data_IF_661699821575
#
_entry.id   IF_661699821575
#
_cell.length_a   1.000
_cell.length_b   1.000
_cell.length_c   1.000
_cell.angle_alpha   90.00
_cell.angle_beta   90.00
_cell.angle_gamma   90.00
#
_symmetry.space_group_name_H-M   'P 1'
#
loop_
_entity.id
_entity.type
_entity.pdbx_description
1 polymer ?
#
# COMPACT_ATOMS: atom_id res chain seq x y z
N UNK A 1 -4.33 75.13 -22.23
CA UNK A 1 -4.98 76.32 -20.99
C UNK A 1 -6.08 76.04 -19.76
N UNK A 2 -5.35 76.28 -18.95
CA UNK A 2 -5.60 77.57 -17.78
C UNK A 2 -7.65 77.61 -17.42
N UNK A 3 -7.35 77.02 -16.27
CA UNK A 3 -6.80 78.56 -14.74
C UNK A 3 -7.22 77.13 -13.56
N UNK A 4 -6.22 77.13 -12.63
CA UNK A 4 -6.18 77.89 -11.59
C UNK A 4 -7.37 78.61 -10.91
N UNK A 5 -7.25 78.78 -9.55
CA UNK A 5 -8.01 79.51 -8.43
C UNK A 5 -9.06 78.66 -8.05
N UNK A 6 -9.21 78.81 -6.62
CA UNK A 6 -8.74 79.35 -5.46
C UNK A 6 -8.86 78.60 -3.83
N UNK A 7 -7.74 79.08 -3.18
CA UNK A 7 -7.80 78.31 -1.67
C UNK A 7 -9.07 79.12 -1.07
N UNK A 8 -8.99 78.93 0.45
CA UNK A 8 -9.36 79.37 1.40
C UNK A 8 -10.58 78.96 2.52
N UNK A 9 -9.90 79.10 3.85
CA UNK A 9 -10.52 78.74 4.85
C UNK A 9 -11.14 77.71 5.42
N UNK A 10 -10.38 76.38 5.86
CA UNK A 10 -11.59 75.47 6.69
C UNK A 10 -10.07 74.53 7.33
N UNK A 11 -8.81 75.39 7.82
CA UNK A 11 -7.91 74.27 8.81
C UNK A 11 -8.69 74.75 10.28
N UNK A 12 -8.86 75.25 10.20
CA UNK A 12 -8.75 75.78 11.98
C UNK A 12 -9.84 75.12 12.76
N UNK A 13 -10.89 74.36 12.22
CA UNK A 13 -11.74 73.61 12.74
C UNK A 13 -11.83 72.03 12.84
N UNK A 14 -10.84 71.38 12.61
CA UNK A 14 -9.87 70.23 12.46
C UNK A 14 -9.20 69.69 13.51
N UNK A 15 -8.49 70.33 14.22
CA UNK A 15 -7.69 70.23 14.98
C UNK A 15 -7.93 69.40 16.71
N UNK A 16 -8.96 69.72 16.90
CA UNK A 16 -9.55 69.57 18.12
C UNK A 16 -10.76 68.20 18.26
N UNK A 17 -10.91 66.89 17.04
CA UNK A 17 -11.46 66.52 17.45
C UNK A 17 -10.60 65.14 16.62
N UNK A 18 -8.98 65.46 16.37
CA UNK A 18 -7.90 64.30 16.40
C UNK A 18 -7.69 63.23 17.92
N UNK A 19 -7.62 64.26 18.71
CA UNK A 19 -7.74 63.23 20.00
C UNK A 19 -8.52 62.38 20.74
N UNK A 20 -9.63 63.24 20.17
CA UNK A 20 -10.86 61.60 21.01
C UNK A 20 -10.92 60.57 19.84
N UNK A 21 -10.38 60.28 18.90
CA UNK A 21 -10.55 59.18 18.28
C UNK A 21 -9.49 58.19 18.36
N UNK A 22 -8.29 59.27 18.88
CA UNK A 22 -6.95 58.01 18.61
C UNK A 22 -7.07 57.35 19.64
N UNK A 23 -7.52 57.73 20.84
CA UNK A 23 -7.61 56.78 22.20
C UNK A 23 -9.07 56.17 22.31
N UNK A 24 -10.20 55.90 21.42
CA UNK A 24 -11.18 54.60 20.73
C UNK A 24 -10.30 54.09 20.25
N UNK A 25 -9.47 54.59 19.24
CA UNK A 25 -8.76 53.23 17.89
C UNK A 25 -7.76 52.17 18.74
N UNK A 26 -7.22 53.09 19.59
CA UNK A 26 -6.05 52.18 20.37
C UNK A 26 -6.86 51.27 21.81
N UNK A 27 -8.22 51.61 21.72
CA UNK A 27 -8.94 50.35 23.02
C UNK A 27 -9.40 49.62 21.82
N UNK A 28 -10.05 49.26 20.32
CA UNK A 28 -10.34 48.74 19.78
C UNK A 28 -9.26 47.84 18.94
N UNK A 29 -7.72 47.83 19.20
CA UNK A 29 -6.78 47.57 18.65
C UNK A 29 -6.33 46.61 19.42
N UNK A 30 -6.25 47.24 20.78
CA UNK A 30 -5.58 46.22 21.62
C UNK A 30 -6.75 44.83 22.02
N UNK A 31 -8.21 45.11 22.17
CA UNK A 31 -9.16 44.07 22.62
C UNK A 31 -9.56 43.17 21.24
N UNK A 32 -8.87 43.73 20.18
CA UNK A 32 -8.64 42.78 18.81
C UNK A 32 -7.83 41.93 19.02
N UNK A 33 -6.20 42.35 19.48
CA UNK A 33 -5.37 41.63 19.44
C UNK A 33 -5.23 40.60 20.80
N UNK A 34 -5.70 40.88 22.05
CA UNK A 34 -6.10 40.20 22.63
C UNK A 34 -7.15 39.21 22.57
N UNK A 35 -8.77 39.47 21.66
CA UNK A 35 -8.80 37.99 21.17
C UNK A 35 -8.57 37.17 19.85
N UNK A 36 -7.44 37.65 19.12
CA UNK A 36 -6.69 37.27 17.67
C UNK A 36 -5.73 35.87 19.12
N UNK A 37 -5.02 36.27 19.96
CA UNK A 37 -4.21 35.70 20.56
C UNK A 37 -4.93 34.84 21.38
N UNK A 38 -5.75 34.88 22.21
CA UNK A 38 -6.70 33.94 22.58
C UNK A 38 -7.12 32.75 21.84
N UNK A 39 -7.85 33.22 21.19
CA UNK A 39 -8.25 32.24 19.42
C UNK A 39 -7.45 31.36 19.33
N UNK A 40 -6.24 32.21 18.69
CA UNK A 40 -4.65 30.90 18.96
C UNK A 40 -4.32 30.29 19.77
N UNK A 41 -4.19 30.91 20.90
CA UNK A 41 -3.60 30.46 22.20
C UNK A 41 -4.83 28.56 21.74
N UNK A 42 -6.40 28.70 21.87
CA UNK A 42 -7.16 27.86 22.14
C UNK A 42 -6.93 26.93 20.36
N UNK A 43 -6.23 27.25 19.25
CA UNK A 43 -6.61 26.60 18.37
C UNK A 43 -5.20 25.35 18.64
N UNK A 44 -3.84 26.11 19.45
CA UNK A 44 -2.41 25.27 19.53
C UNK A 44 -2.87 23.93 20.66
N UNK A 45 -4.01 24.18 21.28
CA UNK A 45 -4.54 22.62 22.25
C UNK A 45 -5.47 22.07 21.62
N UNK A 46 -5.49 21.95 20.18
CA UNK A 46 -6.16 21.06 19.29
C UNK A 46 -5.45 19.80 19.12
N UNK A 47 -4.88 19.04 20.21
CA UNK A 47 -4.51 17.69 19.98
C UNK A 47 -3.75 17.11 18.93
N UNK A 48 -2.19 16.80 20.00
CA UNK A 48 -1.99 15.37 19.44
C UNK A 48 -3.19 14.67 20.60
N UNK A 49 -4.13 14.10 20.14
CA UNK A 49 -4.53 12.81 20.25
C UNK A 49 -3.26 12.10 21.07
N UNK A 50 -3.29 11.06 22.35
CA UNK A 50 -2.58 10.00 22.01
C UNK A 50 -2.85 9.20 21.17
N UNK A 51 -2.19 8.71 19.75
CA UNK A 51 -1.61 7.77 19.23
C UNK A 51 -2.12 6.53 20.50
N UNK A 52 -2.42 5.87 20.39
CA UNK A 52 -2.84 4.49 21.15
C UNK A 52 -1.56 3.64 20.55
N UNK A 53 -0.49 3.85 21.68
CA UNK A 53 1.03 3.45 21.53
C UNK A 53 1.34 2.55 20.18
N UNK A 54 1.81 3.19 19.38
CA UNK A 54 2.37 2.55 18.36
C UNK A 54 4.07 2.01 18.99
N UNK A 55 3.20 0.42 18.92
CA UNK A 55 4.94 -0.25 19.43
C UNK A 55 5.97 -0.16 18.51
N UNK A 56 6.80 -0.35 19.24
CA UNK A 56 8.10 -0.19 18.48
C UNK A 56 8.71 -1.62 18.26
N UNK A 57 8.85 -2.12 17.14
CA UNK A 57 9.32 -3.72 17.21
C UNK A 57 10.71 -4.04 16.11
N UNK A 58 11.73 -4.96 16.14
CA UNK A 58 12.83 -5.25 15.48
C UNK A 58 12.40 -5.66 14.37
N UNK A 59 12.91 -6.16 13.52
CA UNK A 59 13.17 -7.15 12.25
C UNK A 59 13.08 -8.47 12.67
N UNK A 60 12.21 -9.57 12.52
CA UNK A 60 12.06 -11.05 12.76
C UNK A 60 12.00 -10.93 14.22
N UNK A 61 11.57 -10.16 15.25
CA UNK A 61 10.88 -10.43 16.06
C UNK A 61 9.37 -10.60 15.63
N UNK A 62 8.66 -11.15 16.82
CA UNK A 62 7.39 -11.52 17.07
C UNK A 62 6.69 -10.61 18.07
N UNK A 63 5.17 -10.25 17.34
CA UNK A 63 4.66 -9.11 18.09
C UNK A 63 3.15 -9.55 17.80
N UNK A 64 2.34 -9.10 18.68
CA UNK A 64 0.88 -8.88 18.08
C UNK A 64 0.16 -7.78 18.25
N UNK A 65 -1.26 -7.39 17.75
CA UNK A 65 -1.48 -6.56 17.27
C UNK A 65 -3.48 -6.74 17.87
N UNK A 66 -3.88 -5.64 18.36
CA UNK A 66 -5.25 -6.01 18.46
C UNK A 66 -6.05 -4.47 17.40
N UNK A 67 -7.21 -4.92 17.18
CA UNK A 67 -7.59 -3.69 16.14
C UNK A 67 -7.48 -2.45 16.60
N UNK A 68 -7.74 -1.37 15.53
CA UNK A 68 -6.94 -0.38 15.61
C UNK A 68 -5.63 -0.10 16.36
N UNK A 69 -4.58 -1.14 16.97
CA UNK A 69 -3.20 -0.99 17.09
C UNK A 69 -2.27 -1.09 15.95
N UNK A 70 -0.97 -0.44 16.31
CA UNK A 70 -0.39 -0.01 15.11
C UNK A 70 1.18 -0.42 15.95
N UNK A 71 2.09 -0.70 15.00
CA UNK A 71 3.80 -0.73 15.01
C UNK A 71 4.73 -0.42 14.08
N UNK A 72 5.64 -0.05 14.28
CA UNK A 72 6.56 0.87 13.50
C UNK A 72 7.66 -0.69 13.62
N UNK A 73 8.76 -0.57 12.31
CA UNK A 73 9.66 -1.35 12.83
C UNK A 73 10.77 -0.62 12.90
N UNK A 74 11.52 -0.82 14.16
CA UNK A 74 13.10 0.04 14.38
C UNK A 74 14.01 -0.19 12.99
N UNK A 75 14.42 1.06 12.92
CA UNK A 75 15.19 1.38 11.87
C UNK A 75 14.84 1.42 10.41
N UNK A 76 13.88 0.82 10.21
CA UNK A 76 12.93 0.69 8.39
C UNK A 76 11.62 1.70 8.48
N UNK A 77 11.64 2.18 7.57
CA UNK A 77 10.47 3.56 6.82
C UNK A 77 9.14 2.57 6.95
N UNK A 78 8.69 1.59 8.00
CA UNK A 78 7.67 0.66 7.82
C UNK A 78 7.01 0.66 9.18
N UNK A 79 5.67 0.80 8.75
CA UNK A 79 4.98 0.75 9.82
C UNK A 79 3.34 -0.44 9.37
N UNK A 80 2.59 -0.80 10.29
CA UNK A 80 1.84 -1.57 10.11
C UNK A 80 0.72 -1.60 11.52
N UNK A 81 -0.65 -1.28 10.91
CA UNK A 81 -1.86 -1.01 11.71
C UNK A 81 -3.00 -2.13 11.47
N UNK A 82 -3.57 -2.69 12.26
CA UNK A 82 -4.24 -3.76 12.48
C UNK A 82 -5.84 -2.68 12.27
N UNK A 83 -6.55 -2.70 11.09
CA UNK A 83 -7.61 -2.08 10.89
C UNK A 83 -8.79 -2.52 11.47
N UNK A 84 -8.95 -3.50 10.66
CA UNK A 84 -10.22 -5.00 11.32
C UNK A 84 -10.03 -6.37 10.85
N UNK A 85 -11.58 -6.82 11.52
CA UNK A 85 -11.15 -7.99 10.62
C UNK A 85 -12.90 -8.62 9.50
N UNK A 86 -12.39 -8.02 8.27
CA UNK A 86 -13.37 -7.95 7.35
C UNK A 86 -14.86 -8.83 7.07
N UNK A 87 -13.86 -9.85 7.56
CA UNK A 87 -14.65 -11.60 7.53
C UNK A 87 -13.93 -12.72 8.24
N UNK A 88 -14.47 -13.45 8.24
CA UNK A 88 -14.08 -14.94 9.39
C UNK A 88 -15.17 -15.67 9.11
N UNK A 89 -14.98 -16.76 8.74
CA UNK A 89 -15.50 -17.79 7.85
C UNK A 89 -14.56 -18.83 8.25
N UNK A 90 -13.52 -18.66 9.26
CA UNK A 90 -13.08 -20.12 9.22
C UNK A 90 -14.08 -21.38 10.38
N UNK A 91 -13.67 -22.60 9.66
CA UNK A 91 -13.97 -23.87 10.42
C UNK A 91 -14.21 -24.04 11.65
N UNK A 92 -14.83 -24.03 12.92
CA UNK A 92 -15.15 -23.81 14.10
C UNK A 92 -13.79 -25.20 14.24
N UNK A 93 -13.09 -25.24 15.57
CA UNK A 93 -12.11 -26.08 16.21
C UNK A 93 -12.52 -27.42 16.53
N UNK A 94 -14.06 -27.31 16.73
CA UNK A 94 -14.81 -28.39 17.32
C UNK A 94 -16.34 -29.05 16.94
N UNK A 95 -15.70 -28.55 15.02
CA UNK A 95 -16.70 -29.20 14.23
C UNK A 95 -15.92 -30.05 13.43
N UNK A 96 -16.78 -30.82 12.33
CA UNK A 96 -16.14 -31.16 11.30
C UNK A 96 -16.75 -30.18 9.86
N UNK A 97 -16.25 -29.59 9.03
CA UNK A 97 -16.51 -28.83 8.15
C UNK A 97 -16.64 -29.25 6.71
N UNK A 98 -17.09 -28.85 5.88
CA UNK A 98 -16.95 -29.16 3.93
C UNK A 98 -15.65 -28.45 3.84
N UNK A 99 -15.43 -27.31 4.19
CA UNK A 99 -14.63 -26.13 3.62
C UNK A 99 -13.71 -25.66 5.03
N UNK A 100 -12.44 -25.00 5.18
CA UNK A 100 -11.41 -24.97 5.95
C UNK A 100 -12.29 -23.38 6.51
N UNK A 101 -12.41 -22.76 5.24
CA UNK A 101 -12.78 -21.37 5.55
C UNK A 101 -11.85 -20.78 5.97
N UNK A 102 -11.28 -18.66 5.91
CA UNK A 102 -10.59 -17.97 5.76
C UNK A 102 -10.55 -16.88 7.23
N UNK A 103 -9.95 -16.33 7.54
CA UNK A 103 -10.30 -14.95 8.09
C UNK A 103 -9.51 -13.91 7.21
N UNK A 104 -10.19 -12.73 7.27
CA UNK A 104 -9.28 -11.94 6.51
C UNK A 104 -9.45 -10.72 6.77
N UNK A 105 -8.04 -10.09 7.01
CA UNK A 105 -7.74 -8.91 8.10
C UNK A 105 -7.44 -7.81 7.40
N UNK A 106 -8.11 -6.74 7.10
CA UNK A 106 -7.78 -5.43 7.17
C UNK A 106 -6.60 -4.75 7.83
N UNK A 107 -5.34 -4.52 7.05
CA UNK A 107 -4.14 -3.54 7.78
C UNK A 107 -3.71 -2.79 6.70
N UNK A 108 -3.64 -1.48 7.03
CA UNK A 108 -2.70 -0.67 6.71
C UNK A 108 -1.34 -0.48 7.00
N UNK A 109 -0.53 -0.97 5.78
CA UNK A 109 0.99 -0.85 5.85
C UNK A 109 1.40 0.51 5.78
N UNK A 110 2.12 1.18 5.87
CA UNK A 110 2.95 2.65 5.59
C UNK A 110 4.63 2.35 5.23
N UNK A 111 4.60 2.59 4.14
CA UNK A 111 5.95 2.25 3.61
C UNK A 111 6.61 3.46 3.10
N UNK A 112 7.96 4.47 3.62
CA UNK A 112 8.66 6.14 2.96
C UNK A 112 7.57 6.53 3.02
N UNK A 113 6.56 7.09 4.12
CA UNK A 113 5.24 7.58 4.09
C UNK A 113 3.71 7.40 3.09
N UNK A 114 4.30 6.40 2.62
CA UNK A 114 2.88 6.30 1.87
C UNK A 114 1.76 4.97 2.57
N UNK A 115 0.76 5.16 3.03
CA UNK A 115 -0.27 4.41 3.60
C UNK A 115 -0.97 3.51 2.34
N UNK A 116 -0.86 2.42 2.16
CA UNK A 116 -1.41 1.50 1.71
C UNK A 116 -2.67 0.36 2.64
N UNK A 117 -3.83 -0.01 1.99
CA UNK A 117 -4.31 -0.40 3.11
C UNK A 117 -4.54 -2.09 2.14
N UNK A 118 -4.55 -3.09 2.48
CA UNK A 118 -4.25 -4.67 2.35
C UNK A 118 -5.11 -5.32 2.68
N UNK A 119 -5.66 -6.39 2.52
CA UNK A 119 -6.61 -7.57 3.28
C UNK A 119 -5.27 -8.84 3.29
N UNK A 120 -4.76 -9.24 4.68
CA UNK A 120 -4.30 -10.17 4.76
C UNK A 120 -5.21 -11.39 5.19
N UNK A 121 -5.13 -12.34 4.36
CA UNK A 121 -5.90 -13.67 4.63
C UNK A 121 -5.64 -14.89 5.33
N UNK A 122 -6.19 -14.94 5.95
CA UNK A 122 -5.25 -16.45 6.72
C UNK A 122 -6.52 -17.76 6.75
N UNK A 123 -6.14 -19.03 5.95
CA UNK A 123 -7.12 -19.88 6.17
C UNK A 123 -6.84 -20.50 7.13
N UNK A 124 -8.27 -21.20 7.49
CA UNK A 124 -8.89 -22.08 8.66
C UNK A 124 -8.13 -23.45 8.37
N UNK A 125 -7.92 -24.36 9.34
CA UNK A 125 -7.68 -25.60 9.90
C UNK A 125 -6.25 -25.69 9.45
N UNK A 126 -5.63 -24.71 9.87
CA UNK A 126 -3.82 -24.49 9.00
C UNK A 126 -3.31 -24.31 10.46
N UNK A 127 -2.38 -25.17 11.11
CA UNK A 127 -1.54 -24.68 12.39
C UNK A 127 -0.09 -23.50 12.08
N UNK A 128 -0.11 -23.84 10.60
CA UNK A 128 1.04 -22.51 9.72
C UNK A 128 0.67 -21.19 10.06
N UNK A 129 1.74 -20.65 10.12
CA UNK A 129 1.33 -19.05 9.93
C UNK A 129 1.05 -19.15 8.31
N UNK A 130 0.45 -18.10 7.45
CA UNK A 130 0.36 -17.20 6.69
C UNK A 130 1.71 -16.40 6.31
N UNK A 131 2.06 -16.29 5.10
CA UNK A 131 2.96 -15.59 4.30
C UNK A 131 2.30 -14.41 3.28
N UNK A 132 2.53 -13.15 3.74
CA UNK A 132 2.67 -12.23 2.74
C UNK A 132 3.65 -11.53 2.23
N UNK A 133 3.77 -10.98 1.38
CA UNK A 133 4.81 -10.31 0.42
C UNK A 133 4.52 -8.60 0.36
N UNK A 134 5.13 -7.67 0.97
CA UNK A 134 5.22 -6.16 0.40
C UNK A 134 6.22 -5.44 0.65
N UNK A 135 6.39 -5.17 -0.22
CA UNK A 135 7.84 -4.56 -1.21
C UNK A 135 9.03 -5.72 -0.25
N UNK A 136 9.79 -5.02 -0.19
CA UNK A 136 11.38 -6.08 0.41
C UNK A 136 10.96 -6.74 1.66
N UNK A 137 9.65 -6.82 2.43
CA UNK A 137 9.72 -7.54 3.21
C UNK A 137 8.70 -8.83 3.45
N UNK A 138 9.22 -9.75 4.32
CA UNK A 138 8.10 -10.66 4.33
C UNK A 138 7.13 -10.64 5.54
N UNK A 139 5.90 -10.55 5.68
CA UNK A 139 4.93 -10.58 6.81
C UNK A 139 4.69 -12.31 7.02
N UNK A 140 4.99 -12.62 8.28
CA UNK A 140 4.46 -13.78 8.14
C UNK A 140 3.35 -13.92 9.65
N UNK A 141 1.82 -14.26 9.35
CA UNK A 141 1.20 -14.05 10.33
C UNK A 141 0.12 -15.17 10.55
N UNK A 142 -0.34 -15.33 11.66
CA UNK A 142 -2.08 -15.83 11.74
C UNK A 142 -2.23 -15.26 12.46
N UNK A 143 -4.03 -15.54 12.91
CA UNK A 143 -4.78 -14.97 13.86
C UNK A 143 -5.38 -15.43 14.42
N UNK A 144 -5.64 -14.76 16.07
CA UNK A 144 -6.77 -15.26 16.98
C UNK A 144 -7.70 -14.28 17.64
N UNK A 145 -8.66 -15.05 18.34
CA UNK A 145 -8.47 -16.41 18.72
C UNK A 145 -9.05 -17.80 17.44
N UNK A 146 -9.27 -18.61 17.85
CA UNK A 146 -9.71 -20.05 16.49
C UNK A 146 -10.72 -19.75 16.78
N UNK A 147 -12.25 -19.57 16.37
CA UNK A 147 -13.44 -19.97 16.19
C UNK A 147 -13.98 -21.20 17.34
N UNK A 148 -15.20 -21.04 18.01
CA UNK A 148 -15.69 -22.50 18.28
C UNK A 148 -16.95 -21.92 18.32
N UNK A 149 -17.11 -23.57 18.38
CA UNK A 149 -18.82 -23.65 17.71
C UNK A 149 -19.59 -22.98 18.67
N UNK A 150 -20.82 -22.02 18.32
CA UNK A 150 -22.15 -21.75 19.17
C UNK A 150 -21.29 -19.90 20.05
N UNK A 151 -19.75 -19.95 19.69
CA UNK A 151 -19.28 -19.00 20.56
C UNK A 151 -19.04 -17.75 19.22
N UNK A 152 -19.35 -16.28 19.50
CA UNK A 152 -19.27 -15.18 18.63
C UNK A 152 -17.67 -14.46 19.24
N UNK A 153 -16.37 -14.23 18.01
CA UNK A 153 -15.75 -13.41 18.72
C UNK A 153 -15.81 -11.91 18.76
N UNK A 154 -15.71 -11.83 19.80
CA UNK A 154 -16.13 -9.60 19.41
C UNK A 154 -14.39 -9.36 18.97
N UNK A 155 -14.97 -8.06 18.24
CA UNK A 155 -13.90 -7.41 17.81
C UNK A 155 -12.63 -6.60 18.17
N UNK A 156 -12.95 -6.85 19.82
CA UNK A 156 -11.48 -6.26 20.94
C UNK A 156 -10.62 -7.35 21.07
N UNK A 157 -11.60 -8.74 20.78
CA UNK A 157 -10.89 -10.07 21.17
C UNK A 157 -10.09 -10.71 20.17
N UNK A 158 -9.81 -10.36 19.09
CA UNK A 158 -8.91 -10.46 17.72
C UNK A 158 -7.68 -10.00 17.76
N UNK A 159 -6.73 -10.70 17.80
CA UNK A 159 -5.19 -10.58 17.50
C UNK A 159 -4.73 -11.19 16.54
N UNK A 160 -3.93 -10.33 15.87
CA UNK A 160 -3.21 -10.59 14.53
C UNK A 160 -1.94 -10.27 15.17
N UNK A 161 -1.13 -11.72 14.94
CA UNK A 161 0.11 -12.05 15.79
C UNK A 161 0.96 -12.37 14.01
N UNK A 162 2.24 -11.01 13.93
CA UNK A 162 3.22 -10.98 13.12
C UNK A 162 4.47 -11.33 13.34
N UNK A 163 5.27 -11.57 12.30
CA UNK A 163 6.81 -11.20 12.48
C UNK A 163 7.00 -10.75 11.33
N UNK A 164 8.28 -9.67 10.95
CA UNK A 164 8.12 -8.78 8.98
C UNK A 164 9.54 -9.60 9.44
N UNK A 165 10.11 -9.70 8.11
CA UNK A 165 11.95 -9.89 8.06
C UNK A 165 12.00 -9.10 6.61
N UNK A 166 13.06 -9.01 6.00
CA UNK A 166 13.19 -8.52 4.94
C UNK A 166 13.42 -9.97 4.00
N UNK A 167 12.87 -9.85 3.20
CA UNK A 167 12.73 -11.03 1.54
C UNK A 167 14.22 -10.67 1.39
N UNK A 168 15.05 -12.07 1.08
CA UNK A 168 15.77 -12.40 0.36
C UNK A 168 16.26 -11.36 -0.51
N UNK A 169 17.26 -10.68 -1.25
CA UNK A 169 17.81 -10.25 -2.07
C UNK A 169 17.57 -10.84 -2.99
N UNK A 170 16.73 -10.48 -4.28
CA UNK A 170 16.92 -10.99 -5.64
C UNK A 170 18.16 -11.49 -6.13
N UNK A 171 18.53 -12.79 -6.54
CA UNK A 171 19.77 -13.33 -6.62
C UNK A 171 19.93 -14.32 -7.94
N UNK A 172 20.54 -15.16 -8.58
CA UNK A 172 20.55 -15.83 -9.77
C UNK A 172 19.87 -15.85 -10.77
N UNK A 173 19.36 -14.43 -10.92
CA UNK A 173 18.54 -14.22 -12.09
C UNK A 173 18.17 -13.22 -12.67
N UNK A 174 17.17 -12.80 -13.99
CA UNK A 174 16.75 -11.55 -13.91
C UNK A 174 15.48 -10.92 -13.50
N UNK A 175 15.55 -10.13 -13.23
CA UNK A 175 13.84 -9.23 -12.96
C UNK A 175 13.61 -8.32 -14.39
N UNK A 176 12.41 -8.39 -14.90
CA UNK A 176 11.99 -8.00 -16.25
C UNK A 176 10.74 -7.55 -16.10
N UNK A 177 10.81 -6.21 -16.43
CA UNK A 177 9.91 -5.62 -16.10
C UNK A 177 8.76 -5.56 -17.69
N UNK A 178 7.59 -6.08 -17.86
CA UNK A 178 7.01 -6.03 -19.21
C UNK A 178 5.59 -4.68 -19.09
N UNK A 179 5.41 -4.15 -20.08
CA UNK A 179 4.66 -3.16 -20.42
C UNK A 179 3.61 -3.92 -21.75
N UNK A 180 2.46 -4.12 -21.14
CA UNK A 180 0.96 -4.78 -21.98
C UNK A 180 -0.09 -3.47 -21.98
N UNK A 181 0.08 -2.89 -23.26
CA UNK A 181 -1.09 -1.49 -23.64
C UNK A 181 -0.87 -0.61 -22.39
N UNK A 182 0.02 -0.59 -21.95
CA UNK A 182 0.23 0.66 -20.78
C UNK A 182 -0.35 0.32 -19.26
N UNK A 183 -0.06 -1.34 -19.09
CA UNK A 183 0.29 -2.12 -17.98
C UNK A 183 1.07 -2.28 -17.57
N UNK A 184 1.80 -2.25 -16.03
CA UNK A 184 3.14 -3.25 -16.17
C UNK A 184 3.15 -4.42 -15.73
N UNK A 185 3.62 -5.69 -15.47
CA UNK A 185 4.17 -6.80 -14.75
C UNK A 185 5.58 -6.88 -14.72
N UNK A 186 5.68 -7.72 -13.54
CA UNK A 186 7.61 -7.73 -13.08
C UNK A 186 7.83 -9.44 -13.54
N UNK A 187 8.70 -9.86 -14.23
CA UNK A 187 9.25 -11.75 -13.82
C UNK A 187 10.16 -11.54 -13.17
N UNK A 188 10.60 -12.84 -12.42
CA UNK A 188 11.75 -12.45 -11.88
C UNK A 188 12.06 -14.01 -13.10
N UNK A 189 13.35 -13.98 -13.39
CA UNK A 189 13.47 -15.32 -14.42
C UNK A 189 14.63 -15.74 -14.14
N UNK A 190 15.26 -16.83 -13.57
CA UNK A 190 16.11 -17.55 -13.17
C UNK A 190 16.82 -19.02 -13.81
N UNK A 191 15.95 -19.24 -14.86
CA UNK A 191 16.36 -20.28 -16.29
C UNK A 191 17.01 -19.33 -17.00
N UNK A 192 18.52 -20.00 -17.53
CA UNK A 192 19.47 -19.90 -18.09
C UNK A 192 19.27 -19.37 -19.56
N UNK A 193 17.97 -20.94 -20.47
CA UNK A 193 17.52 -20.30 -21.68
C UNK A 193 16.61 -19.26 -21.78
N UNK A 194 15.62 -18.50 -20.96
CA UNK A 194 14.74 -17.89 -21.18
C UNK A 194 15.38 -16.77 -20.75
N UNK A 195 16.27 -16.22 -19.78
CA UNK A 195 17.42 -14.75 -19.75
C UNK A 195 17.79 -14.93 -20.94
N UNK A 196 19.21 -16.04 -21.83
CA UNK A 196 19.30 -15.76 -22.93
C UNK A 196 18.17 -15.04 -23.75
N UNK A 197 17.03 -15.71 -24.18
CA UNK A 197 16.11 -15.63 -25.07
C UNK A 197 15.51 -13.73 -24.73
N UNK A 198 15.75 -13.72 -23.77
CA UNK A 198 15.10 -11.64 -23.05
C UNK A 198 16.24 -11.20 -23.38
N UNK A 199 17.42 -11.58 -23.26
CA UNK A 199 18.64 -10.49 -23.64
C UNK A 199 18.84 -10.69 -25.92
N UNK A 200 18.34 -11.68 -26.03
CA UNK A 200 18.43 -11.74 -27.47
C UNK A 200 17.58 -10.73 -28.06
N UNK A 201 16.04 -10.94 -27.62
CA UNK A 201 14.70 -9.78 -27.59
C UNK A 201 15.06 -8.31 -27.45
N UNK A 202 16.27 -7.88 -26.47
CA UNK A 202 16.87 -6.84 -26.23
C UNK A 202 17.59 -6.42 -27.39
N UNK A 203 18.25 -7.33 -27.78
CA UNK A 203 19.37 -6.77 -28.96
C UNK A 203 18.64 -7.36 -30.54
N UNK A 204 17.31 -7.18 -30.33
CA UNK A 204 16.62 -7.40 -31.74
C UNK A 204 17.02 -8.64 -32.54
N UNK A 205 17.61 -9.54 -31.90
CA UNK A 205 17.93 -10.61 -32.26
C UNK A 205 17.12 -12.00 -32.40
N UNK A 206 15.86 -11.68 -31.90
CA UNK A 206 14.89 -12.64 -31.49
C UNK A 206 13.48 -12.37 -32.00
N UNK A 207 12.79 -13.05 -32.77
CA UNK A 207 11.13 -12.41 -32.96
C UNK A 207 10.28 -13.31 -31.60
N UNK A 208 10.81 -14.02 -30.86
CA UNK A 208 10.28 -14.51 -29.76
C UNK A 208 10.09 -13.73 -28.54
N UNK A 209 9.28 -12.46 -28.70
CA UNK A 209 8.79 -11.34 -28.08
C UNK A 209 8.00 -11.75 -26.96
N UNK A 210 7.43 -12.83 -26.95
CA UNK A 210 5.98 -12.73 -25.86
C UNK A 210 6.10 -14.00 -24.73
N UNK A 211 6.36 -13.11 -23.61
CA UNK A 211 6.60 -13.87 -22.32
C UNK A 211 5.43 -14.99 -22.19
N UNK A 212 5.65 -16.08 -22.15
CA UNK A 212 4.50 -17.18 -21.96
C UNK A 212 5.23 -17.92 -20.02
N UNK A 213 4.34 -17.36 -19.32
CA UNK A 213 4.97 -18.62 -17.81
C UNK A 213 3.62 -19.15 -17.08
N UNK A 214 4.11 -19.89 -16.25
CA UNK A 214 3.00 -20.41 -15.58
C UNK A 214 2.43 -19.23 -14.34
N UNK A 215 1.27 -19.15 -14.06
CA UNK A 215 0.73 -18.03 -12.54
C UNK A 215 0.91 -18.87 -12.01
N UNK A 216 0.87 -18.18 -10.74
CA UNK A 216 1.11 -18.71 -9.33
C UNK A 216 0.13 -17.77 -8.70
N UNK A 217 -0.62 -17.81 -8.06
CA UNK A 217 -1.51 -16.99 -6.52
C UNK A 217 -0.09 -16.19 -5.77
N UNK A 218 -0.52 -15.46 -5.56
CA UNK A 218 0.46 -14.38 -4.36
C UNK A 218 1.45 -13.41 -4.88
N UNK A 219 0.70 -12.43 -4.15
CA UNK A 219 2.20 -11.17 -4.57
C UNK A 219 3.47 -11.62 -4.07
N UNK A 220 4.03 -10.63 -4.66
CA UNK A 220 5.65 -10.76 -5.16
C UNK A 220 6.04 -9.72 -4.95
N UNK A 221 6.77 -8.81 -4.27
CA UNK A 221 7.24 -7.74 -4.14
C UNK A 221 7.56 -6.79 -5.44
N UNK A 222 8.18 -7.63 -6.01
CA UNK A 222 8.38 -7.05 -7.81
C UNK A 222 7.57 -6.65 -8.82
N UNK A 223 6.00 -7.67 -8.37
CA UNK A 223 5.29 -7.32 -9.30
C UNK A 223 3.56 -6.88 -8.37
N UNK A 224 4.28 -5.77 -7.60
CA UNK A 224 3.01 -5.17 -7.24
C UNK A 224 1.87 -4.23 -8.61
N UNK A 225 0.92 -3.84 -8.36
CA UNK A 225 -0.44 -4.42 -6.93
C UNK A 225 -0.71 -5.66 -7.25
N UNK A 226 0.06 -6.63 -8.27
CA UNK A 226 -0.83 -7.48 -8.39
C UNK A 226 -0.59 -8.46 -7.57
N UNK A 227 -1.61 -9.65 -7.05
CA UNK A 227 -1.71 -10.70 -6.54
C UNK A 227 -1.54 -12.22 -6.90
N UNK A 228 -0.87 -12.17 -8.20
CA UNK A 228 -0.68 -13.25 -8.59
C UNK A 228 0.93 -12.91 -9.21
N UNK A 229 1.95 -13.58 -9.70
CA UNK A 229 3.03 -13.49 -9.83
C UNK A 229 3.20 -14.90 -11.30
N UNK A 230 4.36 -14.41 -11.57
CA UNK A 230 4.85 -15.77 -12.76
C UNK A 230 5.68 -17.13 -12.10
N UNK A 231 5.85 -18.17 -12.46
CA UNK A 231 6.94 -18.91 -11.94
C UNK A 231 8.30 -18.60 -12.74
N UNK A 232 8.98 -18.58 -11.68
CA UNK A 232 10.39 -17.83 -12.28
C UNK A 232 11.40 -19.00 -12.97
N UNK A 233 10.85 -20.13 -12.99
CA UNK A 233 11.71 -21.47 -13.36
C UNK A 233 10.54 -21.96 -15.07
N UNK A 234 9.49 -21.81 -14.78
CA UNK A 234 8.41 -21.99 -15.65
C UNK A 234 7.84 -21.35 -16.43
N UNK A 235 8.92 -19.91 -17.39
CA UNK A 235 8.88 -19.23 -18.21
C UNK A 235 9.68 -19.54 -19.61
N UNK A 236 9.07 -18.99 -20.66
CA UNK A 236 9.81 -18.91 -21.54
C UNK A 236 9.36 -17.95 -22.26
N UNK A 237 9.97 -17.34 -24.08
CA UNK A 237 9.81 -16.47 -24.53
C UNK A 237 9.05 -17.34 -25.64
N UNK A 238 7.95 -16.87 -26.47
CA UNK A 238 7.78 -17.42 -27.87
C UNK A 238 7.67 -16.45 -28.58
N UNK A 239 7.23 -16.98 -30.15
CA UNK A 239 7.02 -16.10 -31.29
C UNK A 239 5.62 -15.91 -31.79
N UNK A 240 4.89 -17.33 -31.10
CA UNK A 240 3.32 -16.92 -31.08
C UNK A 240 2.64 -17.73 -29.38
N UNK A 241 1.49 -17.47 -29.52
CA UNK A 241 0.54 -17.64 -28.46
C UNK A 241 -0.75 -18.00 -29.43
N UNK A 242 -1.38 -19.16 -28.75
CA UNK A 242 -2.61 -19.43 -29.45
C UNK A 242 -3.99 -19.10 -28.80
N UNK A 243 -3.90 -18.23 -27.69
CA UNK A 243 -4.63 -17.28 -26.25
C UNK A 243 -5.43 -16.51 -27.57
N UNK A 244 -6.48 -16.51 -27.24
CA UNK A 244 -7.88 -15.38 -27.54
C UNK A 244 -7.81 -14.35 -27.25
N UNK A 245 -6.96 -14.00 -26.41
CA UNK A 245 -7.48 -12.41 -25.56
C UNK A 245 -5.88 -12.16 -25.22
N UNK A 246 -5.58 -10.78 -25.21
CA UNK A 246 -4.33 -10.14 -25.07
C UNK A 246 -4.85 -9.56 -23.52
N UNK A 247 -4.48 -10.72 -23.04
CA UNK A 247 -4.88 -10.10 -21.29
C UNK A 247 -4.18 -9.24 -20.34
N UNK A 248 -5.01 -8.09 -20.14
CA UNK A 248 -4.23 -7.06 -19.59
C UNK A 248 -3.99 -7.81 -18.06
N UNK A 249 -2.63 -7.16 -17.40
CA UNK A 249 -2.56 -7.81 -16.24
C UNK A 249 -3.80 -7.18 -14.54
N UNK A 250 -4.34 -6.40 -15.32
CA UNK A 250 -5.45 -6.38 -14.38
C UNK A 250 -6.52 -6.97 -14.56
N UNK A 251 -7.09 -7.32 -15.74
CA UNK A 251 -8.03 -8.58 -15.98
C UNK A 251 -7.64 -9.88 -16.02
N UNK A 252 -5.92 -10.43 -15.83
CA UNK A 252 -5.70 -11.34 -15.01
C UNK A 252 -5.91 -11.35 -13.21
N UNK A 253 -6.20 -10.06 -12.49
CA UNK A 253 -6.86 -9.65 -11.33
C UNK A 253 -7.28 -9.64 -10.91
N UNK A 254 -8.66 -9.32 -11.93
CA UNK A 254 -9.83 -9.60 -11.29
C UNK A 254 -10.49 -11.05 -11.65
N UNK A 255 -10.17 -12.03 -12.75
CA UNK A 255 -10.63 -13.00 -12.88
C UNK A 255 -9.46 -14.09 -12.50
N UNK A 256 -8.38 -13.63 -11.27
CA UNK A 256 -7.61 -14.51 -11.03
C UNK A 256 -8.05 -16.23 -10.55
N UNK A 257 -8.93 -16.70 -10.18
CA UNK A 257 -9.68 -18.08 -9.87
C UNK A 257 -9.41 -18.40 -11.39
N UNK A 258 -10.16 -17.42 -12.59
CA UNK A 258 -10.00 -18.73 -13.79
C UNK A 258 -8.94 -18.80 -14.56
N UNK A 259 -8.14 -17.94 -14.05
CA UNK A 259 -6.64 -18.03 -14.45
C UNK A 259 -6.01 -18.89 -14.22
N UNK A 260 -6.14 -19.53 -12.74
CA UNK A 260 -5.23 -20.55 -11.69
C UNK A 260 -5.82 -21.21 -12.44
N UNK A 261 -6.90 -21.74 -12.42
CA UNK A 261 -8.23 -23.05 -12.40
C UNK A 261 -8.14 -23.70 -13.82
N UNK A 262 -7.93 -22.55 -14.88
CA UNK A 262 -8.20 -23.05 -16.47
C UNK A 262 -7.37 -22.65 -17.11
N UNK A 263 -6.73 -21.37 -17.46
CA UNK A 263 -5.86 -20.80 -18.67
C UNK A 263 -4.56 -21.61 -18.00
N UNK A 264 -4.21 -21.11 -16.26
CA UNK A 264 -2.70 -21.44 -15.75
C UNK A 264 -1.77 -21.04 -16.48
N UNK A 265 -1.47 -20.13 -18.07
CA UNK A 265 -0.46 -19.55 -18.30
C UNK A 265 -1.05 -17.84 -18.67
N UNK A 266 -0.09 -17.23 -18.40
CA UNK A 266 0.05 -15.61 -18.93
C UNK A 266 1.16 -15.61 -20.18
N UNK A 267 0.44 -15.26 -21.06
CA UNK A 267 1.26 -14.87 -22.77
C UNK A 267 0.67 -13.90 -23.19
N UNK A 268 0.71 -12.40 -22.53
CA UNK A 268 0.06 -11.65 -23.61
C UNK A 268 1.12 -11.20 -24.97
N UNK A 269 0.80 -10.99 -26.08
CA UNK A 269 1.36 -10.97 -27.15
C UNK A 269 1.44 -9.47 -27.49
N UNK A 270 0.89 -8.37 -27.08
CA UNK A 270 1.80 -7.10 -26.96
C UNK A 270 2.36 -6.53 -26.05
N UNK A 271 2.89 -7.46 -25.35
CA UNK A 271 3.79 -7.31 -24.17
C UNK A 271 5.34 -6.92 -24.93
N UNK A 272 6.13 -5.70 -24.25
CA UNK A 272 7.11 -5.44 -24.84
C UNK A 272 7.76 -4.96 -23.44
N UNK A 273 9.11 -5.36 -23.55
CA UNK A 273 10.46 -5.61 -22.51
C UNK A 273 10.23 -3.69 -22.02
N UNK A 274 9.95 -3.62 -20.83
CA UNK A 274 10.40 -2.33 -20.38
C UNK A 274 11.81 -2.01 -19.80
N UNK A 275 11.98 -2.76 -18.72
CA UNK A 275 13.41 -2.93 -18.00
C UNK A 275 13.76 -4.36 -18.02
N UNK A 276 15.17 -4.55 -17.77
CA UNK A 276 15.87 -5.98 -17.67
C UNK A 276 17.01 -4.91 -16.23
N UNK A 277 16.77 -5.89 -14.88
CA UNK A 277 17.82 -6.00 -13.78
C UNK A 277 18.20 -7.08 -13.63
N UNK A 278 19.92 -7.16 -13.98
CA UNK A 278 20.23 -8.39 -13.75
C UNK A 278 21.10 -8.32 -12.26
N UNK A 279 21.06 -9.33 -11.63
CA UNK A 279 21.01 -10.21 -10.20
C UNK A 279 21.83 -11.18 -10.49
N UNK A 280 22.35 -11.93 -11.26
CA UNK A 280 23.52 -13.01 -11.46
C UNK A 280 24.52 -12.89 -10.71
#
# INVERSE_FOLDING_TARGET
MQRLMCWGDGVKRMMNAATSLGKLRACLSVSLMCSVLLVTALIATAGCAPEVGAKTVSLGESFSLAIGQSASIDREDLAIKFIDVVADSRCPSDVVCIWQGEVACLVEITYSGTGQQIVLTYPGLTPEPSEALFGSYLFTFSVEPYPEEGKEIGKSEYRLNLMITKSPPLSGGILVTFDVAGEQYSIFVTNNETIEAVFAVQRGESQATIPNGLIVEGAVFYNQPWSWHIDSEDIHMAEMTIELYDGLPSFVESELEYWLEIVHRYAPWSATIKSIEDFR
#
